data_IF_353413443956
#
_entry.id   IF_353413443956
#
_cell.length_a   1.000
_cell.length_b   1.000
_cell.length_c   1.000
_cell.angle_alpha   90.00
_cell.angle_beta   90.00
_cell.angle_gamma   90.00
#
_symmetry.space_group_name_H-M   'P 1'
#
loop_
_entity.id
_entity.type
_entity.pdbx_description
1 polymer ?
#
# COMPACT_ATOMS: atom_id res chain seq x y z
N UNK A 1 31.24 7.18 15.15
CA UNK A 1 30.79 5.54 15.31
C UNK A 1 29.29 5.45 15.16
N UNK A 2 28.52 5.00 14.63
CA UNK A 2 26.96 4.48 14.82
C UNK A 2 26.57 4.30 16.41
N UNK A 3 25.57 4.94 16.87
CA UNK A 3 25.28 4.54 17.74
C UNK A 3 24.46 3.08 18.60
N UNK A 4 23.99 2.57 17.28
CA UNK A 4 23.36 1.19 16.68
C UNK A 4 23.85 0.39 15.85
N UNK A 5 24.36 -1.01 16.18
CA UNK A 5 24.69 -1.72 15.29
C UNK A 5 23.21 -1.83 14.65
N UNK A 6 23.28 -2.75 13.08
CA UNK A 6 22.05 -3.34 12.25
C UNK A 6 21.42 -4.19 13.39
N UNK A 7 21.55 -4.85 14.27
CA UNK A 7 21.15 -6.09 14.88
C UNK A 7 20.40 -5.23 15.80
N UNK A 8 21.07 -4.05 16.67
CA UNK A 8 20.45 -3.42 17.46
C UNK A 8 19.62 -2.57 17.23
N UNK A 9 19.42 -2.39 16.05
CA UNK A 9 18.16 -1.52 15.27
C UNK A 9 17.08 -2.80 15.12
N UNK A 10 17.43 -3.61 14.60
CA UNK A 10 16.42 -4.65 14.71
C UNK A 10 15.69 -5.38 15.97
N UNK A 11 16.36 -5.13 16.74
CA UNK A 11 16.00 -6.33 17.92
C UNK A 11 15.37 -4.92 18.72
N UNK A 12 15.77 -2.88 18.36
CA UNK A 12 14.36 -2.14 18.90
C UNK A 12 13.76 -2.00 18.65
N UNK A 13 13.77 -2.01 17.03
CA UNK A 13 12.18 -2.18 16.18
C UNK A 13 11.27 -3.44 16.31
N UNK A 14 11.87 -4.62 16.78
CA UNK A 14 11.23 -5.65 16.86
C UNK A 14 10.59 -5.89 18.55
N UNK A 15 10.86 -5.18 19.54
CA UNK A 15 10.78 -5.38 21.07
C UNK A 15 10.39 -4.21 21.86
N UNK A 16 11.16 -2.78 21.53
CA UNK A 16 10.99 -2.11 22.51
C UNK A 16 9.98 -1.65 22.47
N UNK A 17 9.54 -1.05 23.64
CA UNK A 17 8.15 -0.30 24.06
C UNK A 17 8.22 1.46 24.50
N UNK A 18 9.53 1.73 23.93
CA UNK A 18 9.64 2.93 24.20
C UNK A 18 9.97 3.74 22.87
N UNK A 19 9.03 5.06 22.69
CA UNK A 19 8.90 5.79 21.47
C UNK A 19 10.54 6.35 21.23
N UNK A 20 11.23 6.93 22.21
CA UNK A 20 12.07 7.77 21.89
C UNK A 20 13.38 7.03 21.83
N UNK A 21 12.85 5.59 22.15
CA UNK A 21 14.49 4.55 22.05
C UNK A 21 14.17 3.98 20.33
N UNK A 22 13.04 4.05 19.92
CA UNK A 22 12.69 3.20 18.63
C UNK A 22 12.54 4.40 17.44
N UNK A 23 12.51 6.13 17.54
CA UNK A 23 12.62 6.57 16.81
C UNK A 23 14.61 7.38 16.87
N UNK A 24 15.41 6.90 17.90
CA UNK A 24 16.76 7.28 17.99
C UNK A 24 17.24 6.15 17.07
N UNK A 25 16.49 4.83 17.05
CA UNK A 25 17.05 3.47 16.11
C UNK A 25 17.11 3.79 15.18
N UNK A 26 15.21 4.43 14.63
CA UNK A 26 14.97 4.89 13.21
C UNK A 26 16.26 5.98 12.89
N UNK A 27 16.41 7.02 13.03
CA UNK A 27 17.32 8.34 12.78
C UNK A 27 18.71 7.80 12.64
N UNK A 28 19.52 6.36 13.63
CA UNK A 28 20.45 6.19 12.80
C UNK A 28 20.28 4.99 12.02
N UNK A 29 19.05 4.05 11.56
CA UNK A 29 19.25 3.47 10.46
C UNK A 29 19.07 3.83 9.18
N UNK A 30 18.39 5.49 9.44
CA UNK A 30 18.72 6.37 8.17
C UNK A 30 19.80 6.87 7.48
N UNK A 31 20.30 7.23 8.77
CA UNK A 31 21.58 7.92 8.49
C UNK A 31 22.88 6.81 8.19
N UNK A 32 22.86 5.56 8.42
CA UNK A 32 23.45 4.89 7.72
C UNK A 32 23.00 4.37 6.46
N UNK A 33 21.96 4.86 5.92
CA UNK A 33 21.42 4.60 5.04
C UNK A 33 21.19 3.09 4.26
N UNK A 34 20.61 2.48 5.47
CA UNK A 34 19.79 1.21 5.63
C UNK A 34 18.48 1.33 4.51
N UNK A 35 18.58 0.25 3.21
CA UNK A 35 17.49 0.27 2.39
C UNK A 35 16.55 -0.83 2.76
N UNK A 36 17.23 -1.74 3.95
CA UNK A 36 16.12 -3.16 4.00
C UNK A 36 15.24 -3.17 4.65
N UNK A 37 14.23 -3.43 3.04
CA UNK A 37 12.91 -3.35 3.79
C UNK A 37 12.08 -4.16 4.48
N UNK A 38 12.68 -5.65 5.19
CA UNK A 38 12.38 -6.46 6.19
C UNK A 38 12.53 -5.62 7.59
N UNK A 39 13.71 -4.98 7.45
CA UNK A 39 14.28 -4.22 9.03
C UNK A 39 13.06 -3.18 9.30
N UNK A 40 12.78 -2.45 8.17
CA UNK A 40 11.09 -1.47 8.41
C UNK A 40 10.07 -2.32 8.75
N UNK A 41 9.89 -3.71 8.15
CA UNK A 41 8.86 -4.10 8.54
C UNK A 41 8.13 -4.43 10.00
N UNK A 42 9.65 -4.82 10.59
CA UNK A 42 9.68 -4.93 12.39
C UNK A 42 8.86 -3.88 12.79
N UNK A 43 9.64 -2.48 11.92
CA UNK A 43 8.96 -1.22 12.50
C UNK A 43 7.72 -1.00 12.68
N UNK A 44 7.22 -0.91 11.70
CA UNK A 44 5.95 -0.80 11.54
C UNK A 44 4.77 -1.79 12.12
N UNK A 45 5.38 -3.19 12.19
CA UNK A 45 4.39 -4.24 13.01
C UNK A 45 4.62 -3.97 14.44
N UNK A 46 5.41 -2.96 15.00
CA UNK A 46 5.63 -2.69 16.56
C UNK A 46 4.39 -2.26 17.31
N UNK A 47 3.64 -3.35 18.26
CA UNK A 47 2.51 -2.91 18.66
C UNK A 47 2.31 -1.55 19.53
N UNK A 48 4.05 -0.93 20.26
CA UNK A 48 3.82 -0.06 20.59
C UNK A 48 3.67 1.49 20.21
N UNK A 49 3.74 1.22 18.80
CA UNK A 49 3.56 2.17 17.93
C UNK A 49 2.11 2.70 17.31
N UNK A 50 1.12 3.95 17.82
CA UNK A 50 0.20 4.66 17.02
C UNK A 50 0.43 4.60 15.75
N UNK A 51 -0.89 4.50 14.94
CA UNK A 51 -1.07 4.73 13.85
C UNK A 51 -0.35 5.84 13.05
N UNK A 52 -0.24 6.89 13.98
CA UNK A 52 -0.03 8.21 13.24
C UNK A 52 1.80 8.12 13.23
N UNK A 53 2.45 7.45 14.33
CA UNK A 53 3.74 7.45 14.28
C UNK A 53 4.37 6.18 13.36
N UNK A 54 3.70 5.28 13.19
CA UNK A 54 4.04 4.50 12.11
C UNK A 54 3.36 5.41 10.95
N UNK A 55 2.87 6.28 10.44
CA UNK A 55 2.87 7.24 9.47
C UNK A 55 4.22 8.14 9.41
N UNK A 56 4.43 8.31 10.56
CA UNK A 56 5.59 9.78 10.56
C UNK A 56 6.55 8.45 10.01
N UNK A 57 7.28 7.38 10.37
CA UNK A 57 8.52 6.56 9.91
C UNK A 57 8.30 6.49 8.50
N UNK A 58 6.82 5.90 8.35
CA UNK A 58 6.55 5.42 6.56
C UNK A 58 7.05 6.37 6.01
N UNK A 59 6.51 7.69 6.14
CA UNK A 59 6.22 9.32 5.60
C UNK A 59 8.03 9.63 5.11
N UNK A 60 9.12 9.44 5.93
CA UNK A 60 9.77 9.93 6.02
C UNK A 60 11.08 8.92 4.87
N UNK A 61 10.54 7.68 4.90
CA UNK A 61 11.29 6.38 4.54
C UNK A 61 10.73 6.57 3.15
N UNK A 62 10.09 6.79 2.45
CA UNK A 62 9.47 7.41 1.17
C UNK A 62 9.97 8.29 0.44
N UNK A 63 10.46 9.09 1.54
CA UNK A 63 11.10 10.54 0.77
C UNK A 63 12.41 10.50 1.05
N UNK A 64 13.03 9.98 1.95
CA UNK A 64 14.67 9.45 1.82
C UNK A 64 15.19 8.70 1.23
N UNK A 65 14.48 7.58 1.11
CA UNK A 65 14.75 5.99 -0.28
C UNK A 65 13.73 5.63 -1.36
N UNK A 66 13.74 6.75 -2.22
CA UNK A 66 12.89 6.71 -3.39
C UNK A 66 12.96 5.37 -3.97
N UNK A 67 14.00 4.47 -4.05
CA UNK A 67 14.04 3.22 -4.32
C UNK A 67 13.73 2.22 -3.67
N UNK A 68 13.30 2.12 -2.56
CA UNK A 68 11.98 1.46 -1.56
C UNK A 68 11.09 1.83 -1.62
N UNK A 69 10.50 2.73 -1.94
CA UNK A 69 9.45 3.83 -1.42
C UNK A 69 8.37 2.63 -1.64
N UNK A 70 8.17 2.38 -2.82
CA UNK A 70 6.72 1.20 -3.99
C UNK A 70 6.62 0.22 -2.09
N UNK A 71 8.25 -0.45 -1.98
CA UNK A 71 7.75 -1.29 -1.14
C UNK A 71 7.40 -1.16 0.68
N UNK A 72 7.71 0.32 0.77
CA UNK A 72 7.32 0.88 1.84
C UNK A 72 5.80 1.67 2.12
N UNK A 73 5.14 1.52 0.75
CA UNK A 73 3.99 2.01 1.12
C UNK A 73 3.06 1.35 0.77
N UNK A 74 3.47 -0.29 0.37
CA UNK A 74 2.80 -1.24 0.21
C UNK A 74 2.43 -1.86 1.64
N UNK A 75 3.43 -1.82 2.23
CA UNK A 75 3.31 -2.49 3.83
C UNK A 75 2.84 -1.48 4.68
N UNK A 76 3.43 -0.37 4.45
CA UNK A 76 2.23 0.64 5.29
C UNK A 76 0.44 0.53 5.18
N UNK A 77 0.13 0.30 4.07
CA UNK A 77 -1.06 -0.14 3.46
C UNK A 77 -1.44 -1.57 3.99
N UNK A 78 -1.19 -2.64 3.94
CA UNK A 78 -1.23 -4.00 4.31
C UNK A 78 -1.18 -4.08 5.73
N UNK A 79 -0.58 -3.35 6.91
CA UNK A 79 -0.47 -2.69 8.16
C UNK A 79 -1.73 -2.21 8.75
N UNK A 80 -2.34 -1.34 7.82
CA UNK A 80 -3.68 -0.35 8.14
C UNK A 80 -4.75 -1.59 7.78
N UNK A 81 -4.75 -2.15 6.70
CA UNK A 81 -5.78 -3.34 6.67
C UNK A 81 -6.04 -4.33 7.28
N UNK A 82 -4.85 -4.91 7.94
CA UNK A 82 -5.04 -5.99 9.01
C UNK A 82 -5.11 -5.29 10.34
N UNK A 83 -3.96 -4.45 11.01
CA UNK A 83 -4.42 -4.11 12.46
C UNK A 83 -5.72 -3.11 12.72
N UNK A 84 -6.57 -2.84 11.99
CA UNK A 84 -7.20 -1.57 12.36
C UNK A 84 -8.23 -1.68 11.38
N UNK A 85 -8.72 -2.38 11.12
CA UNK A 85 -9.87 -2.97 9.91
C UNK A 85 -11.87 -2.03 10.87
N UNK A 86 -11.90 -1.37 10.97
CA UNK A 86 -12.72 -0.62 11.39
C UNK A 86 -12.46 1.00 10.33
N UNK A 87 -13.81 1.54 10.38
CA UNK A 87 -14.05 2.54 9.38
C UNK A 87 -13.48 3.56 9.39
N UNK A 88 -12.52 3.97 10.05
CA UNK A 88 -11.32 5.09 10.06
C UNK A 88 -10.10 4.58 8.95
N UNK A 89 -9.67 3.79 9.15
CA UNK A 89 -8.80 3.13 8.69
C UNK A 89 -8.32 2.80 7.10
N UNK A 90 -9.67 2.48 7.00
CA UNK A 90 -9.50 2.13 5.18
C UNK A 90 -9.25 3.05 4.43
N UNK A 91 -8.89 4.41 4.64
CA UNK A 91 -8.31 6.01 4.00
C UNK A 91 -7.19 5.91 4.26
N UNK A 92 -6.28 5.51 5.25
CA UNK A 92 -4.90 4.80 5.54
C UNK A 92 -4.78 4.33 4.40
N UNK A 93 -5.09 2.80 4.58
CA UNK A 93 -4.71 2.07 3.63
C UNK A 93 -4.75 2.26 2.16
N UNK A 94 -6.03 2.98 1.78
CA UNK A 94 -6.27 3.95 0.33
C UNK A 94 -5.14 4.74 -0.06
N UNK A 95 -4.68 5.80 1.03
CA UNK A 95 -3.58 6.89 0.74
C UNK A 95 -2.48 6.09 0.50
N UNK A 96 -2.03 5.13 1.30
CA UNK A 96 -1.09 4.59 0.88
C UNK A 96 -0.48 3.69 -0.31
N UNK A 97 -1.80 3.10 -1.08
CA UNK A 97 -2.14 2.09 -1.73
C UNK A 97 -1.83 3.35 -2.86
N UNK A 98 -2.27 4.52 -3.37
CA UNK A 98 -2.09 5.58 -3.76
C UNK A 98 -0.61 5.74 -4.04
N UNK A 99 0.14 6.12 -2.80
CA UNK A 99 1.58 6.43 -2.71
C UNK A 99 2.48 5.50 -3.37
N UNK A 100 2.18 4.26 -3.14
CA UNK A 100 2.80 3.32 -3.87
C UNK A 100 2.52 2.96 -5.20
N UNK A 101 1.08 3.63 -6.03
CA UNK A 101 0.84 3.62 -7.23
C UNK A 101 2.20 4.71 -7.89
N UNK A 102 1.80 5.94 -7.13
CA UNK A 102 2.55 6.81 -7.59
C UNK A 102 3.83 6.41 -7.71
N UNK A 103 4.95 5.64 -6.43
CA UNK A 103 6.34 5.31 -6.92
C UNK A 103 6.35 3.58 -7.94
N UNK A 104 5.67 3.54 -8.48
CA UNK A 104 5.38 2.58 -9.44
C UNK A 104 3.87 2.49 -10.06
N UNK A 105 4.02 3.36 -10.87
CA UNK A 105 2.52 3.39 -11.71
C UNK A 105 2.46 2.21 -11.96
N UNK A 106 3.38 1.46 -13.14
CA UNK A 106 3.42 0.41 -13.79
C UNK A 106 2.65 -0.80 -13.48
N UNK A 107 3.10 -0.82 -11.93
CA UNK A 107 2.78 -2.22 -10.64
C UNK A 107 1.87 -2.28 -10.51
N UNK A 108 0.76 -3.23 -10.96
CA UNK A 108 -0.83 -3.53 -11.33
C UNK A 108 -1.65 -3.89 -9.24
N UNK A 109 -0.05 -4.37 -8.75
CA UNK A 109 -0.20 -4.34 -7.47
C UNK A 109 -1.49 -3.68 -6.52
N UNK A 110 -1.04 -2.54 -6.41
CA UNK A 110 -1.31 -1.34 -5.47
C UNK A 110 -2.80 -0.83 -6.00
N UNK A 111 -3.37 -1.46 -7.17
CA UNK A 111 -4.55 -1.33 -7.58
C UNK A 111 -5.36 -2.30 -7.37
N UNK A 112 -4.98 -3.57 -7.31
CA UNK A 112 -5.53 -4.97 -7.03
C UNK A 112 -6.12 -4.52 -5.47
N UNK A 113 -4.81 -4.81 -5.11
CA UNK A 113 -4.91 -4.89 -3.55
C UNK A 113 -5.72 -3.73 -2.71
N UNK A 114 -6.02 -2.34 -3.21
CA UNK A 114 -6.75 -1.36 -2.51
C UNK A 114 -8.49 -2.17 -3.10
N UNK A 115 -8.88 -2.77 -4.05
CA UNK A 115 -9.72 -2.81 -4.15
C UNK A 115 -10.40 -4.30 -3.36
N UNK A 116 -9.77 -4.60 -2.33
CA UNK A 116 -10.08 -6.34 -1.74
C UNK A 116 -10.22 -5.22 -0.31
N UNK A 117 -9.69 -4.42 -0.30
CA UNK A 117 -10.49 -2.98 1.13
C UNK A 117 -12.07 -2.83 0.93
N UNK A 118 -12.86 -3.33 -0.49
CA UNK A 118 -13.91 -2.81 -0.98
C UNK A 118 -15.42 -4.20 0.20
N UNK A 119 -15.61 -3.35 1.15
CA UNK A 119 -16.90 -4.08 2.00
C UNK A 119 -17.89 -3.74 1.14
N UNK A 120 -18.91 -4.18 0.56
CA UNK A 120 -20.16 -3.36 -0.60
C UNK A 120 -21.36 -3.14 0.40
N UNK A 121 -21.35 -3.97 1.27
CA UNK A 121 -22.53 -4.00 2.55
C UNK A 121 -22.43 -2.39 3.51
N UNK A 122 -21.03 -1.88 3.75
CA UNK A 122 -20.71 -0.70 4.51
C UNK A 122 -20.23 0.11 3.05
N UNK A 123 -20.21 0.03 1.70
CA UNK A 123 -19.77 0.72 0.75
C UNK A 123 -18.26 1.65 1.40
N UNK A 124 -17.56 0.98 1.83
CA UNK A 124 -16.11 1.51 2.50
C UNK A 124 -15.22 0.37 1.54
N UNK A 125 -14.15 0.99 0.78
CA UNK A 125 -13.92 2.92 0.67
C UNK A 125 -15.69 3.11 -0.24
N UNK A 126 -15.68 4.03 -0.61
CA UNK A 126 -16.81 4.79 -1.89
C UNK A 126 -16.59 4.02 -2.77
N UNK A 127 -17.46 3.39 -2.99
CA UNK A 127 -16.87 2.77 -4.63
C UNK A 127 -16.76 3.62 -5.97
N UNK A 128 -16.99 4.52 -5.92
CA UNK A 128 -16.93 5.74 -6.49
C UNK A 128 -15.40 6.15 -6.79
N UNK A 129 -15.09 6.48 -5.64
CA UNK A 129 -13.67 6.53 -5.40
C UNK A 129 -13.01 5.72 -5.84
N UNK A 130 -12.85 4.52 -5.78
CA UNK A 130 -12.46 3.19 -5.60
C UNK A 130 -12.04 2.76 -7.43
N UNK A 131 -12.88 2.59 -7.71
CA UNK A 131 -13.56 2.55 -9.30
C UNK A 131 -12.47 3.42 -10.09
N UNK A 132 -12.46 5.33 -9.33
CA UNK A 132 -11.51 6.24 -9.98
C UNK A 132 -10.54 6.20 -9.70
N UNK A 133 -10.13 5.15 -8.56
CA UNK A 133 -8.39 5.09 -8.47
C UNK A 133 -7.81 3.68 -9.44
N UNK A 134 -8.71 2.80 -9.59
CA UNK A 134 -8.53 1.74 -9.90
C UNK A 134 -8.39 1.78 -11.92
N UNK A 135 -9.39 3.16 -12.46
CA UNK A 135 -9.49 3.56 -13.65
C UNK A 135 -8.25 4.29 -13.97
N UNK A 136 -7.49 4.99 -13.05
CA UNK A 136 -6.67 5.86 -12.98
C UNK A 136 -5.24 4.85 -13.21
N UNK A 137 -5.03 3.38 -13.06
CA UNK A 137 -3.49 2.80 -13.28
C UNK A 137 -3.77 2.26 -14.75
N UNK A 138 -4.74 2.32 -15.50
CA UNK A 138 -4.86 1.93 -16.71
C UNK A 138 -4.17 2.52 -17.39
N UNK A 139 -3.74 3.47 -17.69
CA UNK A 139 -2.52 3.87 -18.55
C UNK A 139 -1.48 3.82 -18.30
N UNK A 140 -0.95 3.19 -17.34
CA UNK A 140 0.11 2.88 -16.55
C UNK A 140 0.66 1.48 -16.49
N UNK A 141 -0.25 0.91 -15.75
CA UNK A 141 0.09 -0.71 -15.54
C UNK A 141 0.68 -1.58 -16.85
N UNK A 142 1.98 -2.17 -16.45
CA UNK A 142 2.07 -3.09 -17.64
C UNK A 142 1.06 -3.99 -18.03
N UNK A 143 0.28 -4.79 -17.10
CA UNK A 143 -0.46 -5.61 -17.48
C UNK A 143 -2.00 -5.26 -17.37
N UNK A 144 -2.30 -4.56 -18.52
CA UNK A 144 -4.23 -4.00 -17.44
C UNK A 144 -4.90 -5.15 -16.99
N UNK A 145 -4.89 -6.55 -17.95
CA UNK A 145 -6.05 -7.33 -17.79
C UNK A 145 -6.11 -7.42 -16.38
N UNK A 146 -5.47 -8.19 -15.46
CA UNK A 146 -6.05 -8.21 -14.11
C UNK A 146 -6.69 -7.16 -13.43
N UNK A 147 -6.19 -5.61 -13.49
CA UNK A 147 -6.99 -4.41 -13.49
C UNK A 147 -8.45 -4.03 -13.93
N UNK A 148 -8.36 -4.49 -15.06
CA UNK A 148 -9.67 -4.37 -15.81
C UNK A 148 -10.94 -5.16 -15.42
N UNK A 149 -10.28 -6.40 -15.53
CA UNK A 149 -11.31 -7.62 -14.58
C UNK A 149 -11.52 -7.31 -13.36
N UNK A 150 -10.68 -6.24 -12.70
CA UNK A 150 -11.22 -6.31 -11.36
C UNK A 150 -12.22 -4.91 -11.04
N UNK A 151 -11.92 -4.20 -11.76
CA UNK A 151 -13.48 -2.78 -12.41
C UNK A 151 -14.33 -3.57 -12.63
N UNK A 152 -14.10 -4.38 -13.79
CA UNK A 152 -15.79 -5.03 -13.70
C UNK A 152 -16.15 -6.28 -12.93
N UNK A 153 -15.45 -6.73 -12.27
CA UNK A 153 -16.09 -6.83 -10.86
C UNK A 153 -16.84 -5.86 -9.97
N UNK A 154 -16.41 -5.13 -10.07
CA UNK A 154 -16.63 -4.53 -8.76
C UNK A 154 -18.08 -3.12 -9.21
N UNK A 155 -18.36 -3.38 -10.94
CA UNK A 155 -19.18 -2.81 -11.70
C UNK A 155 -20.61 -3.88 -11.13
N UNK A 156 -20.02 -4.85 -11.66
CA UNK A 156 -21.35 -6.73 -11.51
C UNK A 156 -21.80 -6.22 -9.88
N UNK A 157 -20.53 -6.21 -9.21
CA UNK A 157 -20.84 -6.09 -7.15
C UNK A 157 -22.22 -4.65 -7.35
N UNK A 158 -22.23 -4.12 -7.71
CA UNK A 158 -22.97 -3.10 -7.85
C UNK A 158 -24.28 -2.48 -8.63
N UNK A 159 -24.23 -3.61 -9.23
CA UNK A 159 -25.64 -3.92 -10.08
C UNK A 159 -25.37 -3.38 -11.56
N UNK A 160 -24.23 -2.68 -12.07
CA UNK A 160 -23.98 -2.33 -13.19
C UNK A 160 -23.59 -2.52 -14.36
N UNK A 161 -24.37 -3.85 -15.30
CA UNK A 161 -24.16 -4.46 -15.76
C UNK A 161 -23.51 -4.43 -16.93
N UNK A 162 -23.79 -2.69 -17.74
CA UNK A 162 -23.08 -2.46 -18.67
C UNK A 162 -22.10 -1.86 -18.70
N UNK A 163 -21.53 -1.62 -17.73
CA UNK A 163 -20.03 -1.02 -17.35
C UNK A 163 -19.14 -2.28 -17.17
N UNK A 164 -20.14 -3.79 -16.39
CA UNK A 164 -18.80 -4.36 -15.87
C UNK A 164 -18.75 -5.57 -17.23
N UNK A 165 -19.90 -5.58 -18.11
CA UNK A 165 -19.73 -6.05 -19.94
C UNK A 165 -18.47 -5.04 -20.59
N UNK A 166 -18.94 -3.82 -20.53
CA UNK A 166 -17.69 -3.09 -21.28
C UNK A 166 -16.23 -3.23 -20.70
N UNK A 167 -15.78 -3.68 -20.00
CA UNK A 167 -14.45 -3.90 -18.87
C UNK A 167 -13.92 -4.90 -19.66
N UNK A 168 -14.69 -6.03 -19.33
CA UNK A 168 -14.74 -7.16 -19.93
C UNK A 168 -14.23 -7.59 -20.96
N UNK A 169 -15.37 -7.05 -21.42
CA UNK A 169 -14.80 -7.04 -23.68
C UNK A 169 -13.27 -5.99 -23.50
N UNK A 170 -12.83 -5.32 -23.19
CA UNK A 170 -11.51 -4.44 -23.34
C UNK A 170 -10.70 -5.77 -22.62
N UNK A 171 -10.70 -5.96 -21.35
CA UNK A 171 -9.77 -6.99 -20.83
C UNK A 171 -9.35 -8.29 -21.92
N UNK A 172 -10.68 -8.68 -22.77
CA UNK A 172 -10.16 -9.77 -23.48
C UNK A 172 -9.79 -9.47 -24.72
N UNK A 173 -10.01 -8.19 -25.60
CA UNK A 173 -9.29 -7.68 -26.22
C UNK A 173 -7.93 -7.38 -26.50
N UNK A 174 -7.85 -7.00 -24.85
CA UNK A 174 -5.85 -6.82 -24.47
C UNK A 174 -5.37 -7.98 -24.64
N UNK A 175 -5.94 -9.32 -24.18
CA UNK A 175 -5.43 -10.42 -24.10
C UNK A 175 -5.53 -11.20 -25.34
N UNK A 176 -6.06 -10.78 -26.65
CA UNK A 176 -5.89 -10.92 -28.01
C UNK A 176 -4.45 -10.32 -28.47
N UNK A 177 -4.49 -8.85 -28.38
CA UNK A 177 -3.46 -8.52 -29.03
C UNK A 177 -1.94 -8.59 -28.51
N UNK A 178 -1.81 -9.05 -27.17
CA UNK A 178 -0.85 -9.25 -26.71
C UNK A 178 -0.06 -10.55 -27.10
N UNK A 179 -0.98 -11.53 -27.42
CA UNK A 179 -0.42 -13.10 -28.25
C UNK A 179 -0.31 -12.75 -29.72
#
# INVERSE_FOLDING_TARGET
MPRFTPDDIRNIFASSSDFNRIFDAFEEAVQQRIQDVELYRLLFWNNSLSPDEVCLFGEKLGREFPAIAYDIFMWLASVFEVTYSSYDNFELAMKYYRKAATAKPEEVSPYLDSADCFDPDLNIPPIDGLLEFLRSGIPHVTNKKPLLQRIAYLYEMIGDIEQSQHYRRLADDFGRSVN
#
